data_IF_309148425378
#
_entry.id   IF_309148425378
#
_cell.length_a   1.000
_cell.length_b   1.000
_cell.length_c   1.000
_cell.angle_alpha   90.00
_cell.angle_beta   90.00
_cell.angle_gamma   90.00
#
_symmetry.space_group_name_H-M   'P 1'
#
loop_
_entity.id
_entity.type
_entity.pdbx_description
1 polymer ?
#
# COMPACT_ATOMS: atom_id res chain seq x y z
N UNK A 1 -16.15 4.89 -26.19
CA UNK A 1 -14.98 5.11 -26.57
C UNK A 1 -13.82 4.54 -26.58
N UNK A 2 -13.06 4.33 -27.35
CA UNK A 2 -11.28 3.57 -27.51
C UNK A 2 -11.00 4.20 -26.23
N UNK A 3 -10.12 2.77 -25.26
CA UNK A 3 -9.56 3.52 -24.65
C UNK A 3 -8.08 3.34 -25.24
N UNK A 4 -6.98 4.11 -24.16
CA UNK A 4 -5.69 4.81 -25.13
C UNK A 4 -4.78 3.89 -24.46
N UNK A 5 -3.55 3.76 -24.98
CA UNK A 5 -2.64 2.77 -24.62
C UNK A 5 -2.20 3.21 -23.38
N UNK A 6 -2.00 4.20 -22.86
CA UNK A 6 -1.40 4.60 -21.43
C UNK A 6 -2.46 3.94 -20.41
N UNK A 7 -4.28 4.30 -20.88
CA UNK A 7 -5.01 3.85 -20.30
C UNK A 7 -4.98 2.47 -19.89
N UNK A 8 -4.85 1.34 -20.75
CA UNK A 8 -4.96 0.15 -20.99
C UNK A 8 -3.89 0.02 -20.36
N UNK A 9 -2.77 -0.09 -20.45
CA UNK A 9 -1.22 -0.03 -19.48
C UNK A 9 -1.59 -0.10 -18.18
N UNK A 10 -2.08 1.51 -17.78
CA UNK A 10 -2.00 1.64 -15.98
C UNK A 10 -3.39 0.69 -15.74
N UNK A 11 -4.33 0.85 -16.24
CA UNK A 11 -5.41 -0.30 -16.07
C UNK A 11 -4.91 -1.77 -15.36
N UNK A 12 -3.97 -2.35 -16.32
CA UNK A 12 -3.59 -3.38 -16.57
C UNK A 12 -2.74 -3.57 -15.04
N UNK A 13 -1.54 -2.87 -15.15
CA UNK A 13 -1.17 -2.70 -13.94
C UNK A 13 -1.30 -2.84 -12.89
N UNK A 14 -2.28 -1.61 -12.65
CA UNK A 14 -2.89 -1.25 -11.54
C UNK A 14 -3.46 -2.87 -10.61
N UNK A 15 -4.13 -3.46 -11.93
CA UNK A 15 -5.22 -4.48 -11.36
C UNK A 15 -3.51 -5.85 -11.33
N UNK A 16 -2.69 -5.78 -11.90
CA UNK A 16 -1.31 -6.69 -11.20
C UNK A 16 -0.85 -6.24 -9.59
N UNK A 17 -0.86 -5.15 -9.86
CA UNK A 17 -0.40 -4.75 -8.80
C UNK A 17 -1.49 -4.82 -7.24
N UNK A 18 -2.65 -4.74 -6.91
CA UNK A 18 -3.58 -5.02 -6.06
C UNK A 18 -3.56 -6.84 -6.25
N UNK A 19 -3.67 -7.23 -7.45
CA UNK A 19 -3.77 -8.92 -7.32
C UNK A 19 -2.56 -9.08 -6.13
N UNK A 20 -1.51 -9.09 -7.06
CA UNK A 20 -0.07 -9.44 -6.11
C UNK A 20 -0.45 -9.24 -4.68
N UNK A 21 -0.04 -7.38 -4.88
CA UNK A 21 -0.77 -7.41 -2.75
C UNK A 21 -1.39 -8.44 -1.79
N UNK A 22 -2.75 -8.45 -2.74
CA UNK A 22 -4.10 -8.99 -1.83
C UNK A 22 -3.54 -10.95 -2.03
N UNK A 23 -2.66 -11.07 -2.70
CA UNK A 23 -1.83 -12.72 -2.27
C UNK A 23 -1.07 -12.58 -1.27
N UNK A 24 0.28 -11.40 -1.65
CA UNK A 24 0.58 -11.55 -0.67
C UNK A 24 0.42 -11.58 0.88
N UNK A 25 -0.59 -10.71 1.21
CA UNK A 25 -1.23 -9.65 2.29
C UNK A 25 -1.56 -10.90 2.74
N UNK A 26 -2.76 -12.02 1.82
CA UNK A 26 -3.55 -13.04 2.78
C UNK A 26 -2.60 -14.17 2.95
N UNK A 27 -1.39 -14.25 2.00
CA UNK A 27 -0.76 -15.59 2.65
C UNK A 27 -0.06 -15.13 3.68
N UNK A 28 0.30 -14.10 4.35
CA UNK A 28 0.96 -13.19 5.61
C UNK A 28 -0.02 -13.31 6.54
N UNK A 29 -1.56 -12.45 5.98
CA UNK A 29 -2.13 -13.39 7.54
C UNK A 29 -2.59 -14.90 7.80
N UNK A 30 -2.83 -15.60 6.61
CA UNK A 30 -2.60 -17.28 6.97
C UNK A 30 -2.01 -17.57 8.17
N UNK A 31 -0.74 -17.08 8.36
CA UNK A 31 0.04 -17.55 8.87
C UNK A 31 -0.67 -17.25 10.89
N UNK A 32 -1.33 -16.38 10.66
CA UNK A 32 -2.11 -16.43 11.48
C UNK A 32 -3.21 -17.89 12.40
N UNK A 33 -3.92 -18.44 11.19
CA UNK A 33 -4.52 -19.76 11.54
C UNK A 33 -3.31 -20.77 12.34
N UNK A 34 -1.66 -20.70 11.47
CA UNK A 34 -1.05 -21.50 12.34
C UNK A 34 -0.21 -20.88 13.42
N UNK A 35 -0.14 -19.75 13.75
CA UNK A 35 1.09 -19.41 14.65
C UNK A 35 -0.31 -18.72 15.95
N UNK A 36 -1.24 -18.22 15.37
CA UNK A 36 -1.84 -17.27 16.24
C UNK A 36 -1.70 -15.95 17.14
N UNK A 37 -0.51 -15.48 16.37
CA UNK A 37 -0.05 -14.56 16.51
C UNK A 37 -0.80 -13.04 15.73
N UNK A 38 -1.82 -12.64 16.34
CA UNK A 38 -1.97 -10.88 15.70
C UNK A 38 -1.26 -10.66 15.01
N UNK A 39 -0.22 -10.26 14.84
CA UNK A 39 0.95 -9.59 13.82
C UNK A 39 0.95 -9.78 12.57
N UNK A 40 0.67 -11.42 12.06
CA UNK A 40 0.67 -11.36 10.87
C UNK A 40 -0.56 -11.58 10.34
N UNK A 41 -2.14 -11.48 10.90
CA UNK A 41 -2.95 -10.72 10.52
C UNK A 41 -3.31 -9.09 10.50
N UNK A 42 -2.62 -8.34 11.33
CA UNK A 42 -2.72 -6.99 10.87
C UNK A 42 -1.50 -6.62 10.10
N UNK A 43 -0.41 -7.06 10.03
CA UNK A 43 0.75 -6.91 8.57
C UNK A 43 0.04 -7.50 7.37
N UNK A 44 -0.34 -8.40 7.62
CA UNK A 44 -1.49 -9.13 6.42
C UNK A 44 -2.48 -8.39 5.44
N UNK A 45 -3.21 -7.87 6.52
CA UNK A 45 -4.19 -7.04 5.94
C UNK A 45 -3.87 -5.14 5.66
N UNK A 46 -2.80 -4.90 6.60
CA UNK A 46 -2.20 -3.79 5.92
C UNK A 46 -1.57 -3.80 4.46
N UNK A 47 -0.73 -4.67 4.48
CA UNK A 47 -0.45 -4.82 3.19
C UNK A 47 -1.05 -4.71 2.21
N UNK A 48 -2.23 -5.78 1.83
CA UNK A 48 -3.60 -5.68 1.02
C UNK A 48 -3.51 -4.05 1.04
N UNK A 49 -4.25 -3.26 2.04
CA UNK A 49 -4.46 -2.03 2.21
C UNK A 49 -3.37 -1.16 1.65
N UNK A 50 -2.27 -1.50 1.19
CA UNK A 50 -1.24 -0.21 1.04
C UNK A 50 -1.34 -0.63 -0.63
N UNK A 51 -2.28 -1.19 -0.84
CA UNK A 51 -2.60 -1.20 -2.07
C UNK A 51 -4.00 -0.55 -2.90
N UNK A 52 -4.40 -0.23 -1.61
CA UNK A 52 -5.98 1.02 -1.59
C UNK A 52 -5.51 2.15 -2.71
N UNK A 53 -4.71 2.92 -2.77
CA UNK A 53 -4.42 3.97 -3.82
C UNK A 53 -4.97 3.61 -5.57
N UNK A 54 -4.09 2.15 -5.38
CA UNK A 54 -5.08 1.33 -6.95
C UNK A 54 -6.10 0.33 -7.40
N UNK A 55 -6.85 0.47 -5.86
CA UNK A 55 -8.09 -0.49 -6.43
C UNK A 55 -9.27 0.71 -7.28
N UNK A 56 -9.33 1.83 -6.86
CA UNK A 56 -10.13 3.00 -8.02
C UNK A 56 -9.65 2.88 -9.07
N UNK A 57 -8.34 2.46 -9.60
CA UNK A 57 -7.53 2.47 -11.63
C UNK A 57 -8.54 1.04 -11.15
N UNK A 58 -8.36 0.22 -10.78
CA UNK A 58 -8.33 -1.32 -11.01
C UNK A 58 -9.90 -1.70 -11.23
N UNK A 59 -11.20 -1.02 -10.61
CA UNK A 59 -12.19 -1.47 -10.40
C UNK A 59 -12.63 -0.72 -11.91
N UNK A 60 -12.26 0.61 -12.32
CA UNK A 60 -13.08 1.63 -12.79
C UNK A 60 -12.29 1.11 -14.30
N UNK A 61 -11.31 0.31 -14.80
CA UNK A 61 -10.59 -0.17 -15.65
C UNK A 61 -12.07 -1.16 -16.06
N UNK A 62 -11.79 -2.03 -15.00
CA UNK A 62 -13.02 -2.98 -15.44
C UNK A 62 -14.16 -2.92 -15.54
N UNK A 63 -14.64 -1.82 -14.88
CA UNK A 63 -15.82 -0.99 -15.40
C UNK A 63 -16.16 -0.70 -16.91
N UNK A 64 -14.80 0.31 -17.28
CA UNK A 64 -14.92 0.68 -18.41
C UNK A 64 -14.56 -0.20 -19.86
N UNK A 65 -14.09 -1.48 -19.56
CA UNK A 65 -14.36 -2.00 -19.96
C UNK A 65 -15.45 -2.99 -20.86
N UNK A 66 -16.26 -3.23 -19.59
CA UNK A 66 -17.83 -3.52 -19.93
C UNK A 66 -18.64 -2.52 -20.42
N UNK A 67 -18.56 -1.00 -19.89
CA UNK A 67 -19.26 0.25 -20.05
C UNK A 67 -19.32 1.09 -21.40
N UNK A 68 -18.11 0.92 -22.20
CA UNK A 68 -17.68 1.22 -23.26
C UNK A 68 -16.91 2.51 -23.15
N UNK A 69 -15.90 2.22 -21.97
CA UNK A 69 -14.99 3.51 -22.05
C UNK A 69 -14.76 4.57 -20.55
N UNK A 70 -15.65 4.56 -20.03
CA UNK A 70 -15.82 5.79 -19.00
C UNK A 70 -15.43 4.92 -17.65
N UNK A 71 -15.71 3.88 -17.26
CA UNK A 71 -15.43 3.72 -15.25
C UNK A 71 -16.35 4.18 -14.56
N UNK A 72 -15.28 5.08 -13.80
CA UNK A 72 -15.87 5.81 -12.93
C UNK A 72 -15.99 6.87 -12.92
N UNK A 73 -15.80 7.42 -14.03
CA UNK A 73 -15.66 9.08 -14.42
C UNK A 73 -17.07 9.85 -14.17
N UNK A 74 -17.69 8.98 -14.39
CA UNK A 74 -19.29 9.93 -14.11
C UNK A 74 -20.08 9.77 -12.42
N UNK A 75 -18.95 9.02 -11.68
CA UNK A 75 -19.22 9.03 -10.32
C UNK A 75 -17.30 8.99 -9.29
N UNK A 76 -17.24 9.70 -9.35
CA UNK A 76 -15.79 10.45 -8.76
C UNK A 76 -15.89 10.38 -7.01
N UNK A 77 -16.53 10.53 -6.55
CA UNK A 77 -16.84 10.24 -5.39
C UNK A 77 -16.53 8.89 -5.23
N UNK A 78 -17.04 7.81 -5.65
CA UNK A 78 -16.58 6.22 -5.61
C UNK A 78 -15.41 5.89 -5.92
N UNK A 79 -15.35 6.90 -6.78
CA UNK A 79 -13.57 6.61 -7.05
C UNK A 79 -12.10 6.95 -6.17
N UNK A 80 -12.94 8.13 -5.63
CA UNK A 80 -11.91 9.22 -4.67
C UNK A 80 -12.26 7.75 -3.23
N UNK A 81 -13.18 7.67 -2.92
CA UNK A 81 -13.94 6.38 -1.44
C UNK A 81 -13.16 5.04 -1.46
N UNK A 82 -13.23 4.52 -2.71
CA UNK A 82 -12.50 3.26 -2.63
C UNK A 82 -11.07 3.52 -2.25
N UNK A 83 -10.29 5.07 -2.97
CA UNK A 83 -8.67 4.66 -2.99
C UNK A 83 -8.39 5.21 -1.65
N UNK A 84 -8.99 6.00 -0.90
CA UNK A 84 -8.86 6.93 0.20
C UNK A 84 -9.45 6.26 1.93
N UNK A 85 -10.11 6.16 1.87
CA UNK A 85 -11.22 5.98 3.33
C UNK A 85 -10.88 5.10 4.04
N UNK A 86 -10.22 3.87 3.48
CA UNK A 86 -9.52 2.93 4.24
C UNK A 86 -7.99 2.87 4.87
N UNK A 87 -7.63 3.80 4.03
CA UNK A 87 -5.92 4.13 4.15
C UNK A 87 -5.88 4.07 5.38
N UNK A 88 -6.78 5.13 6.56
CA UNK A 88 -6.15 5.59 7.84
C UNK A 88 -6.24 4.37 8.50
N UNK A 89 -7.04 3.32 8.57
CA UNK A 89 -7.37 1.88 9.41
C UNK A 89 -6.35 1.15 8.92
N UNK A 90 -5.89 1.02 7.63
CA UNK A 90 -4.59 0.26 7.19
C UNK A 90 -3.64 0.27 8.06
N UNK A 91 -3.47 1.77 8.03
CA UNK A 91 -2.25 2.63 8.85
C UNK A 91 -2.49 2.32 10.58
N UNK A 92 -3.93 2.04 11.11
CA UNK A 92 -4.11 1.93 12.40
C UNK A 92 -3.77 0.24 12.32
N UNK A 93 -3.91 -0.54 11.36
CA UNK A 93 -3.29 -1.59 12.06
C UNK A 93 -2.12 -2.32 11.94
N UNK A 94 -1.12 -1.32 10.98
CA UNK A 94 0.28 -1.33 10.81
C UNK A 94 0.81 -1.33 12.49
N UNK A 95 0.53 -0.22 12.89
CA UNK A 95 0.84 0.40 14.49
C UNK A 95 0.33 -0.49 15.51
N UNK A 96 -0.44 -1.19 15.16
CA UNK A 96 -1.14 -2.31 16.15
C UNK A 96 0.12 -3.62 16.12
N UNK A 97 0.31 -3.81 14.61
CA UNK A 97 1.48 -4.49 14.17
C UNK A 97 2.85 -4.72 14.95
N UNK A 98 3.16 -3.36 14.54
CA UNK A 98 4.41 -2.50 14.87
C UNK A 98 4.41 -2.65 16.82
N UNK A 99 3.87 -1.88 16.99
CA UNK A 99 3.25 -1.72 19.07
C UNK A 99 3.09 -3.10 19.65
N UNK A 100 2.80 -4.08 18.85
CA UNK A 100 3.04 -5.58 19.14
C UNK A 100 4.19 -5.69 19.47
N UNK A 101 5.12 -5.33 19.03
CA UNK A 101 6.61 -5.84 18.41
C UNK A 101 7.81 -5.16 19.23
N UNK A 102 7.38 -3.57 19.05
CA UNK A 102 8.61 -3.14 20.00
C UNK A 102 8.42 -1.92 20.27
N UNK A 103 6.96 -1.71 20.19
CA UNK A 103 6.68 -0.45 21.33
C UNK A 103 5.07 -0.93 22.63
N UNK A 104 5.30 -2.20 22.63
CA UNK A 104 3.77 -2.82 23.90
C UNK A 104 3.84 -1.55 24.72
N UNK A 105 4.65 -0.74 25.34
CA UNK A 105 4.61 0.34 26.81
C UNK A 105 4.05 1.73 25.95
N UNK A 106 4.26 1.68 24.73
CA UNK A 106 3.69 3.36 24.07
C UNK A 106 1.99 2.91 23.59
N UNK A 107 1.77 1.61 23.32
CA UNK A 107 0.62 1.10 22.62
C UNK A 107 -0.43 2.37 22.43
N UNK A 108 -1.02 2.10 23.59
CA UNK A 108 -2.38 3.09 24.07
C UNK A 108 -1.93 4.43 23.72
N UNK A 109 -1.14 5.32 23.65
CA UNK A 109 -0.35 6.49 22.68
C UNK A 109 -0.56 6.41 21.27
N UNK A 110 -0.29 5.59 20.92
CA UNK A 110 0.26 5.66 19.60
C UNK A 110 -0.74 5.04 18.71
N UNK A 111 -1.50 4.04 19.47
CA UNK A 111 -2.73 4.20 18.88
C UNK A 111 -3.81 5.14 18.60
N UNK A 112 -3.76 5.92 20.37
CA UNK A 112 -5.03 7.34 19.75
C UNK A 112 -4.50 8.21 19.25
N UNK A 113 -3.05 8.46 18.95
CA UNK A 113 -2.44 9.30 17.68
C UNK A 113 -2.69 9.11 16.39
N UNK A 114 -2.54 7.81 15.95
CA UNK A 114 -2.91 7.56 14.96
C UNK A 114 -4.88 7.73 14.77
N UNK A 115 -5.82 7.30 15.52
CA UNK A 115 -6.98 7.24 15.49
C UNK A 115 -7.34 8.61 15.09
N UNK A 116 -6.63 9.54 16.35
CA UNK A 116 -6.85 10.97 16.22
C UNK A 116 -6.73 11.32 14.63
N UNK A 117 -5.63 11.68 14.16
CA UNK A 117 -5.13 11.58 12.91
C UNK A 117 -6.01 10.82 11.89
N UNK A 118 -6.03 9.23 12.16
CA UNK A 118 -7.38 9.10 11.00
C UNK A 118 -8.65 9.62 10.75
N UNK A 119 -9.14 9.89 11.74
CA UNK A 119 -10.66 10.60 12.06
C UNK A 119 -10.47 12.14 11.24
N UNK A 120 -9.34 12.85 11.74
CA UNK A 120 -9.25 14.64 11.02
C UNK A 120 -8.80 14.23 9.84
N UNK A 121 -8.34 13.66 9.13
CA UNK A 121 -8.20 13.33 7.97
C UNK A 121 -9.72 12.89 7.25
N UNK A 122 -10.31 11.67 7.52
CA UNK A 122 -11.31 11.53 7.02
C UNK A 122 -12.38 12.35 7.01
N UNK A 123 -12.93 13.16 8.74
CA UNK A 123 -13.61 14.62 8.50
C UNK A 123 -13.30 15.36 7.45
N UNK A 124 -11.88 15.62 6.93
CA UNK A 124 -12.05 16.90 6.00
C UNK A 124 -12.16 16.00 4.71
N UNK A 125 -11.60 14.92 4.33
CA UNK A 125 -11.71 14.45 3.40
C UNK A 125 -13.25 14.70 2.86
N UNK A 126 -14.07 13.50 3.41
CA UNK A 126 -15.62 13.98 3.52
C UNK A 126 -16.48 14.93 3.67
N UNK A 127 -15.65 15.79 3.91
CA UNK A 127 -16.14 17.46 4.07
C UNK A 127 -15.70 18.07 2.71
N UNK A 128 -14.78 18.05 2.36
CA UNK A 128 -14.17 18.16 0.88
C UNK A 128 -15.07 17.10 -0.11
N UNK A 129 -15.22 16.12 -0.15
CA UNK A 129 -15.53 14.74 -0.89
C UNK A 129 -16.81 15.75 -1.55
N UNK A 130 -18.12 16.37 -0.64
CA UNK A 130 -19.48 16.68 -0.61
C UNK A 130 -19.62 18.04 -0.69
N UNK A 131 -18.62 19.00 -0.51
CA UNK A 131 -18.65 20.74 -0.86
C UNK A 131 -17.47 20.66 -1.93
N UNK A 132 -16.52 20.35 -2.16
CA UNK A 132 -15.61 20.62 -3.49
C UNK A 132 -14.61 19.27 -3.89
N UNK A 133 -15.38 18.31 -5.02
CA UNK A 133 -14.67 17.31 -5.02
C UNK A 133 -13.38 17.82 -5.94
N UNK A 134 -13.15 18.98 -6.52
CA UNK A 134 -11.89 19.02 -7.32
C UNK A 134 -10.85 19.60 -6.15
N UNK A 135 -11.10 19.99 -5.07
CA UNK A 135 -10.03 19.74 -4.01
C UNK A 135 -9.63 18.55 -3.36
N UNK A 136 -10.11 16.99 -3.69
CA UNK A 136 -9.90 16.22 -3.34
C UNK A 136 -8.55 15.43 -4.24
N UNK A 137 -9.46 16.10 -6.01
CA UNK A 137 -8.65 15.64 -6.51
C UNK A 137 -8.97 15.63 -8.46
N UNK A 138 -8.80 15.64 -9.51
CA UNK A 138 -9.37 15.29 -10.79
C UNK A 138 -8.69 14.40 -11.02
N UNK A 139 -10.04 13.98 -11.90
CA UNK A 139 -9.63 12.06 -12.79
C UNK A 139 -9.41 12.56 -14.06
N UNK A 140 -8.17 12.04 -14.49
CA UNK A 140 -7.30 12.20 -15.52
C UNK A 140 -7.61 10.99 -16.38
N UNK A 141 -9.29 10.93 -17.29
CA UNK A 141 -9.29 9.50 -17.71
C UNK A 141 -9.90 8.57 -16.88
N UNK A 142 -10.44 7.62 -16.82
CA UNK A 142 -10.85 6.65 -16.68
C UNK A 142 -9.88 6.23 -15.20
N UNK A 143 -8.68 5.57 -15.41
CA UNK A 143 -8.18 4.68 -14.33
C UNK A 143 -6.91 5.58 -13.84
N UNK A 144 -6.72 6.48 -14.06
CA UNK A 144 -6.14 8.01 -13.57
C UNK A 144 -6.54 9.19 -13.02
N UNK A 145 -5.97 9.93 -11.95
CA UNK A 145 -6.60 10.63 -10.70
C UNK A 145 -4.97 11.86 -10.24
N UNK A 146 -5.48 13.24 -10.54
CA UNK A 146 -4.16 13.62 -9.80
C UNK A 146 -4.87 14.60 -8.69
N UNK A 147 -3.97 13.84 -7.71
CA UNK A 147 -4.60 14.15 -6.15
C UNK A 147 -4.49 15.86 -5.96
N UNK A 148 -5.11 16.65 -5.28
CA UNK A 148 -5.04 17.93 -4.53
C UNK A 148 -3.68 17.41 -3.57
N UNK A 149 -3.67 18.90 -3.32
CA UNK A 149 -2.55 19.00 -1.86
C UNK A 149 -2.95 18.60 -1.06
N UNK A 150 -4.11 18.47 -0.05
CA UNK A 150 -4.54 17.82 1.10
C UNK A 150 -4.93 16.36 0.81
N UNK A 151 -5.12 16.06 -0.26
CA UNK A 151 -4.82 14.11 -0.32
C UNK A 151 -3.48 13.36 -0.28
N UNK A 152 -2.72 14.87 -1.72
CA UNK A 152 -1.19 14.46 -1.22
C UNK A 152 -0.32 14.76 -0.06
N UNK A 153 -0.19 15.17 0.71
CA UNK A 153 0.22 15.48 1.86
C UNK A 153 -0.38 14.73 2.96
N UNK A 154 -1.73 13.92 2.85
CA UNK A 154 -2.04 12.61 4.14
C UNK A 154 -1.22 11.53 3.06
N UNK A 155 -1.19 11.43 1.89
CA UNK A 155 -0.22 10.34 1.14
C UNK A 155 1.06 10.00 1.77
N UNK A 156 1.58 11.47 1.51
CA UNK A 156 3.06 11.69 1.72
C UNK A 156 3.17 11.23 3.53
N UNK A 157 2.34 11.92 4.07
CA UNK A 157 2.84 11.83 5.50
C UNK A 157 2.56 10.19 6.15
N UNK A 158 1.57 9.67 5.12
CA UNK A 158 1.30 8.15 5.76
C UNK A 158 2.71 7.47 5.11
N UNK A 159 3.08 7.73 3.89
CA UNK A 159 4.56 7.11 3.10
C UNK A 159 5.50 7.17 4.61
N UNK A 160 5.57 8.57 5.11
CA UNK A 160 6.71 8.72 6.02
C UNK A 160 6.53 8.09 7.60
N UNK A 161 5.09 7.92 7.78
CA UNK A 161 5.11 6.73 8.84
C UNK A 161 5.59 5.78 8.56
N UNK A 162 5.29 4.87 7.46
CA UNK A 162 5.61 3.21 7.35
C UNK A 162 6.88 3.79 6.82
N UNK A 163 7.54 4.41 5.85
CA UNK A 163 9.68 4.40 6.39
C UNK A 163 10.14 4.42 7.54
N UNK A 164 9.62 5.25 8.68
CA UNK A 164 10.08 5.24 9.40
C UNK A 164 9.51 3.79 10.57
N UNK A 165 8.84 3.62 10.32
CA UNK A 165 8.37 2.62 11.31
C UNK A 165 8.72 1.27 10.73
N UNK A 166 8.73 1.29 9.75
CA UNK A 166 9.49 -0.22 8.81
C UNK A 166 10.69 0.16 8.76
N UNK A 167 11.25 0.44 8.66
CA UNK A 167 12.57 0.90 8.94
C UNK A 167 13.34 0.42 10.15
N UNK A 168 12.49 0.98 11.62
CA UNK A 168 12.65 0.63 13.09
C UNK A 168 12.42 -1.12 12.85
N UNK A 169 11.33 -1.27 12.39
CA UNK A 169 10.87 -3.51 12.24
C UNK A 169 12.12 -3.62 11.92
N UNK A 170 12.86 -3.54 10.87
CA UNK A 170 13.33 -4.28 10.19
C UNK A 170 14.71 -3.88 11.08
N UNK A 171 15.28 -3.17 11.57
CA UNK A 171 16.75 -2.87 11.94
C UNK A 171 16.57 -3.50 13.49
N UNK A 172 14.81 -3.59 14.25
CA UNK A 172 15.17 -4.99 15.25
C UNK A 172 15.81 -5.89 14.78
N UNK A 173 14.76 -6.55 13.98
CA UNK A 173 15.11 -7.98 12.90
C UNK A 173 16.60 -7.88 12.74
N UNK A 174 17.43 -7.32 12.30
CA UNK A 174 18.63 -7.11 12.22
C UNK A 174 19.51 -7.38 13.46
N UNK A 175 19.52 -7.04 14.82
CA UNK A 175 19.94 -7.34 15.61
C UNK A 175 19.81 -8.83 16.14
N UNK A 176 18.94 -9.53 15.75
CA UNK A 176 19.03 -11.38 15.87
C UNK A 176 19.77 -11.80 15.37
N UNK A 177 20.62 -12.96 16.43
CA UNK A 177 21.67 -13.89 16.05
C UNK A 177 21.04 -14.45 15.30
N UNK A 178 19.97 -14.97 14.89
CA UNK A 178 19.42 -16.26 13.99
C UNK A 178 19.51 -15.29 12.52
N UNK A 179 20.45 -15.88 11.83
CA UNK A 179 20.53 -15.74 9.84
C UNK A 179 19.25 -15.17 9.51
N UNK A 180 18.26 -16.68 9.80
CA UNK A 180 16.66 -16.01 9.02
C UNK A 180 15.91 -15.15 9.23
N UNK A 181 15.77 -14.62 10.36
CA UNK A 181 15.72 -13.48 10.61
C UNK A 181 16.42 -12.21 10.63
N UNK A 182 17.72 -11.85 10.86
CA UNK A 182 18.59 -10.87 10.12
C UNK A 182 18.09 -10.34 8.32
N UNK A 183 17.60 -11.83 7.96
CA UNK A 183 17.64 -12.21 6.27
C UNK A 183 15.60 -11.15 6.33
N UNK A 184 15.11 -11.77 6.81
CA UNK A 184 14.32 -11.24 7.05
C UNK A 184 13.49 -9.37 7.20
N UNK A 185 14.52 -8.69 8.12
CA UNK A 185 14.84 -8.05 8.66
C UNK A 185 15.15 -6.84 6.92
N UNK A 186 16.75 -7.46 6.59
CA UNK A 186 16.78 -7.06 5.14
C UNK A 186 15.96 -7.09 4.26
N UNK A 187 14.80 -7.66 3.93
CA UNK A 187 14.07 -7.65 2.99
C UNK A 187 13.35 -7.01 3.23
N UNK A 188 12.67 -6.34 4.57
CA UNK A 188 11.38 -5.80 4.96
C UNK A 188 11.87 -4.53 4.82
N UNK A 189 13.12 -4.37 5.26
CA UNK A 189 13.98 -2.47 4.68
C UNK A 189 13.35 -2.37 3.14
N UNK A 190 14.08 -3.42 2.60
CA UNK A 190 14.07 -3.03 1.08
C UNK A 190 13.00 -3.16 0.31
N UNK A 191 11.78 -3.66 0.79
CA UNK A 191 10.48 -3.87 0.13
C UNK A 191 9.40 -2.52 0.78
N UNK A 192 9.75 -1.92 1.91
CA UNK A 192 9.50 -0.47 2.18
C UNK A 192 10.25 0.42 1.52
N UNK A 193 11.21 0.93 0.92
CA UNK A 193 12.34 1.49 0.22
C UNK A 193 11.70 1.29 -0.92
N UNK A 194 11.72 0.42 -1.81
CA UNK A 194 10.85 -0.30 -2.87
C UNK A 194 9.45 0.63 -3.21
N UNK A 195 8.67 -0.01 -2.26
CA UNK A 195 7.37 1.03 -1.69
C UNK A 195 7.13 2.44 -1.72
N UNK A 196 7.96 2.58 -1.03
CA UNK A 196 7.82 4.44 -0.78
C UNK A 196 8.51 5.02 -2.32
N UNK A 197 9.68 4.59 -2.69
CA UNK A 197 10.10 5.19 -3.82
C UNK A 197 9.09 4.40 -5.10
N UNK A 198 8.45 3.58 -5.43
CA UNK A 198 7.77 3.60 -6.25
C UNK A 198 6.01 4.24 -5.98
N UNK A 199 5.37 4.59 -4.93
CA UNK A 199 3.96 5.30 -4.25
C UNK A 199 4.58 6.34 -5.00
N UNK A 200 5.79 7.45 -4.64
CA UNK A 200 6.07 8.61 -4.72
C UNK A 200 6.43 8.79 -6.34
N UNK A 201 6.26 7.83 -7.03
CA UNK A 201 6.73 8.07 -8.25
C UNK A 201 5.66 7.92 -9.25
N UNK A 202 4.77 7.38 -8.66
CA UNK A 202 3.65 7.16 -9.29
C UNK A 202 2.57 8.31 -9.14
N UNK A 203 2.90 8.89 -7.91
CA UNK A 203 1.94 10.10 -7.27
C UNK A 203 2.57 11.24 -7.18
N UNK A 204 3.81 11.62 -7.47
CA UNK A 204 4.63 12.68 -7.71
C UNK A 204 5.17 13.07 -9.13
N UNK A 205 5.15 11.89 -10.02
CA UNK A 205 5.89 12.30 -11.53
C UNK A 205 4.70 12.59 -12.76
N UNK A 206 4.57 13.24 -13.24
CA UNK A 206 3.61 12.86 -14.54
C UNK A 206 3.93 11.73 -15.10
N UNK A 207 2.48 10.64 -15.17
CA UNK A 207 2.34 9.22 -15.92
C UNK A 207 2.85 9.29 -17.34
N UNK A 208 3.49 8.76 -18.12
CA UNK A 208 4.00 8.35 -18.62
C UNK A 208 4.06 6.89 -18.94
N UNK A 209 4.39 6.55 -19.91
CA UNK A 209 4.41 4.34 -20.22
C UNK A 209 5.58 4.15 -19.18
N UNK A 210 7.07 5.28 -19.33
CA UNK A 210 8.17 4.75 -18.74
C UNK A 210 7.99 4.93 -17.07
N UNK A 211 7.56 6.00 -16.73
CA UNK A 211 7.63 6.46 -15.44
C UNK A 211 6.51 5.56 -14.64
N UNK A 212 5.04 5.40 -15.16
CA UNK A 212 4.28 4.25 -15.00
C UNK A 212 4.83 2.61 -15.22
N UNK A 213 5.76 2.08 -16.10
CA UNK A 213 6.28 0.91 -16.28
C UNK A 213 7.71 0.62 -14.65
N UNK A 214 8.22 1.49 -14.70
CA UNK A 214 9.29 1.70 -13.47
C UNK A 214 8.40 1.70 -12.03
N UNK A 215 7.41 3.05 -11.99
CA UNK A 215 6.85 2.97 -10.39
C UNK A 215 6.03 1.22 -9.95
N UNK A 216 5.36 0.67 -11.35
CA UNK A 216 5.08 -0.81 -10.99
C UNK A 216 5.73 -2.22 -10.99
N UNK A 217 7.06 -2.24 -11.53
CA UNK A 217 8.21 -3.10 -10.92
C UNK A 217 8.84 -2.86 -9.57
N UNK A 218 8.94 -1.21 -8.87
CA UNK A 218 9.28 -1.38 -8.06
C UNK A 218 8.63 -1.44 -6.80
N UNK A 219 7.05 -1.20 -6.93
CA UNK A 219 5.61 -1.89 -6.09
C UNK A 219 5.94 -3.51 -6.24
N UNK A 220 5.87 -3.90 -7.73
CA UNK A 220 6.22 -5.27 -7.84
C UNK A 220 6.68 -5.83 -7.12
N UNK A 221 8.44 -5.63 -6.98
CA UNK A 221 9.65 -5.98 -5.75
C UNK A 221 9.19 -5.75 -4.62
N UNK A 222 8.47 -4.69 -4.38
CA UNK A 222 7.80 -4.24 -2.91
C UNK A 222 7.74 -5.58 -2.31
N UNK A 223 6.50 -6.10 -3.16
CA UNK A 223 5.69 -7.20 -2.74
C UNK A 223 6.15 -8.63 -2.63
N UNK A 224 7.13 -8.57 -3.39
CA UNK A 224 8.40 -9.89 -3.22
C UNK A 224 8.60 -9.52 -1.92
N UNK A 225 9.25 -8.55 -2.08
CA UNK A 225 10.33 -8.38 -0.62
C UNK A 225 10.19 -8.57 0.77
N UNK A 226 8.58 -8.33 0.78
CA UNK A 226 7.75 -8.05 1.69
C UNK A 226 7.06 -9.73 2.11
N UNK A 227 6.60 -10.36 1.14
CA UNK A 227 7.01 -11.64 1.43
C UNK A 227 7.57 -12.53 1.93
N UNK A 228 9.20 -12.28 1.40
CA UNK A 228 10.28 -13.07 1.92
C UNK A 228 10.86 -12.24 3.43
N UNK A 229 10.12 -11.04 3.78
CA UNK A 229 10.37 -10.45 5.21
C UNK A 229 9.54 -10.92 5.92
N UNK A 230 8.23 -11.54 5.65
CA UNK A 230 7.27 -11.93 6.90
C UNK A 230 7.21 -13.54 6.71
N UNK A 231 7.40 -13.93 5.18
CA UNK A 231 6.98 -15.21 5.20
C UNK A 231 8.57 -16.32 5.42
N UNK A 232 9.21 -15.44 4.31
CA UNK A 232 10.73 -16.24 3.98
C UNK A 232 10.37 -18.17 3.64
N UNK A 233 9.76 -17.71 2.43
CA UNK A 233 9.61 -19.02 1.73
C UNK A 233 11.16 -19.92 1.58
N UNK A 234 11.42 -20.94 1.48
CA UNK A 234 12.50 -22.00 1.77
C UNK A 234 13.38 -21.64 0.06
N UNK A 235 12.77 -21.04 -1.07
CA UNK A 235 13.37 -21.19 -1.80
C UNK A 235 14.07 -19.60 -2.32
N UNK A 236 13.91 -18.36 -1.15
CA UNK A 236 14.41 -18.05 -0.83
C UNK A 236 15.22 -18.39 0.50
N UNK A 237 15.28 -18.97 1.20
CA UNK A 237 16.06 -19.64 2.42
C UNK A 237 17.56 -20.23 1.65
N UNK A 238 17.21 -20.94 0.60
CA UNK A 238 18.21 -21.50 -0.30
C UNK A 238 18.77 -20.75 -1.31
N UNK A 239 18.66 -19.41 -1.76
CA UNK A 239 18.64 -18.50 -2.73
C UNK A 239 19.89 -17.61 -1.80
N UNK A 240 19.23 -17.11 -1.03
CA UNK A 240 20.18 -15.99 0.35
C UNK A 240 20.85 -16.54 1.01
N UNK A 241 20.74 -17.62 2.12
CA UNK A 241 21.76 -18.39 3.08
C UNK A 241 22.31 -19.69 2.83
N UNK A 242 22.42 -19.84 1.03
CA UNK A 242 23.25 -21.41 0.59
C UNK A 242 22.90 -22.62 1.64
N UNK A 243 21.78 -22.53 2.51
CA UNK A 243 21.72 -23.63 3.19
C UNK A 243 21.04 -24.44 2.49
N UNK A 244 21.51 -26.12 2.00
CA UNK A 244 21.32 -26.91 0.49
C UNK A 244 19.82 -27.17 1.29
#
# INVERSE_FOLDING_TARGET
MALSELTILSGVFSIIVVVIYTYVGLRIAAKYLELKQKVFLFVGITWIGLASPWWPSSVSFLLALIEGGNGLQDTPEIYFMIGNVMIPLFLLLWMLALTDLIYQDKRKIIIILILIYGVAFEAVFFWLLFTDINAVGVLQGPVDVEYQTFVEIFLISVLVILIITGVLFGRESLRSDNPEIKLKGKLIIASIIFFDIGAAMDSGLPLTEITLIIARILLILSAIGFYGGFILPDWMKKLFLKQK
#
